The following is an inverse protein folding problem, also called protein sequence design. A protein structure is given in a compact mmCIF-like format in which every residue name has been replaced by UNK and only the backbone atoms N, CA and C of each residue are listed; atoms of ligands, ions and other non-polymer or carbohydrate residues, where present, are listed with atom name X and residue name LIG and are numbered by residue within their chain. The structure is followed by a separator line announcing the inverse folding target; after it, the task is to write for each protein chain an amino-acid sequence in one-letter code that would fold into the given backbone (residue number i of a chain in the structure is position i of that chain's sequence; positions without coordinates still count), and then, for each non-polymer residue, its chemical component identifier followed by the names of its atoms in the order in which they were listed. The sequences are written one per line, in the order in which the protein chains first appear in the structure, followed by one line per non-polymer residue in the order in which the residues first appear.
data_IF_376160477692
#
_entry.id   IF_376160477692
#
_cell.length_a   1.000
_cell.length_b   1.000
_cell.length_c   1.000
_cell.angle_alpha   90.00
_cell.angle_beta   90.00
_cell.angle_gamma   90.00
#
_symmetry.space_group_name_H-M   'P 1'
#
loop_
_entity.id
_entity.type
_entity.pdbx_description
1 polymer ?
#
# COMPACT_ATOMS: atom_id res chain seq x y z
N UNK A 1 -67.34 30.71 -41.06
CA UNK A 1 -66.66 31.42 -40.13
C UNK A 1 -66.53 30.98 -38.88
N UNK A 2 -67.26 30.61 -38.15
CA UNK A 2 -67.12 29.55 -36.36
C UNK A 2 -66.07 28.52 -36.44
N UNK A 3 -66.03 27.53 -37.91
CA UNK A 3 -65.24 26.64 -37.86
C UNK A 3 -63.70 26.72 -37.94
N UNK A 4 -63.31 27.46 -38.18
CA UNK A 4 -61.83 28.27 -38.04
C UNK A 4 -61.58 28.81 -36.79
N UNK A 5 -62.42 29.23 -35.79
CA UNK A 5 -62.22 29.50 -34.82
C UNK A 5 -62.55 28.40 -33.98
N UNK A 6 -63.19 27.58 -33.44
CA UNK A 6 -63.57 26.14 -32.93
C UNK A 6 -61.77 25.64 -33.63
N UNK A 7 -61.17 25.38 -34.82
CA UNK A 7 -59.87 25.16 -34.61
C UNK A 7 -58.61 25.34 -33.84
N UNK A 8 -58.93 26.51 -34.11
CA UNK A 8 -57.73 27.92 -33.08
C UNK A 8 -58.02 27.44 -31.50
N UNK A 9 -58.99 27.58 -31.15
CA UNK A 9 -59.21 27.09 -30.11
C UNK A 9 -58.86 25.78 -29.49
N UNK A 10 -58.41 24.46 -30.23
CA UNK A 10 -58.23 23.42 -30.22
C UNK A 10 -56.95 23.08 -30.05
N UNK A 11 -56.20 23.76 -30.80
CA UNK A 11 -54.63 24.00 -31.04
C UNK A 11 -54.29 24.71 -30.18
N UNK A 12 -54.82 25.66 -29.35
CA UNK A 12 -54.44 26.61 -28.21
C UNK A 12 -54.76 25.53 -27.11
N UNK A 13 -56.00 25.04 -26.83
CA UNK A 13 -55.44 23.46 -25.79
C UNK A 13 -54.32 23.05 -25.99
N UNK A 14 -53.98 22.36 -27.20
CA UNK A 14 -53.14 21.43 -27.45
C UNK A 14 -51.88 22.10 -26.99
N UNK A 15 -51.33 23.06 -26.89
CA UNK A 15 -50.27 23.76 -26.73
C UNK A 15 -49.87 23.99 -25.46
N UNK A 16 -51.06 23.75 -24.24
CA UNK A 16 -50.64 24.03 -22.95
C UNK A 16 -50.43 22.20 -22.03
N UNK A 17 -50.71 21.50 -22.93
CA UNK A 17 -50.71 20.36 -22.25
C UNK A 17 -49.35 19.69 -22.02
N UNK A 18 -47.98 20.54 -22.54
CA UNK A 18 -46.69 20.41 -22.81
C UNK A 18 -45.94 20.87 -21.34
N UNK A 19 -46.58 21.61 -20.77
CA UNK A 19 -45.76 22.16 -19.24
C UNK A 19 -46.03 21.63 -17.86
N UNK A 20 -46.04 20.07 -17.68
CA UNK A 20 -45.51 19.49 -16.23
C UNK A 20 -44.65 18.53 -16.88
N UNK A 21 -43.72 18.39 -17.30
CA UNK A 21 -42.17 17.51 -16.92
C UNK A 21 -42.13 17.67 -15.46
N UNK A 22 -42.37 17.03 -14.80
CA UNK A 22 -41.76 17.09 -13.30
C UNK A 22 -40.11 16.75 -14.21
N UNK A 23 -39.83 17.38 -13.19
CA UNK A 23 -37.82 17.49 -13.61
C UNK A 23 -37.94 16.31 -12.44
N UNK A 24 -37.96 15.41 -12.68
CA UNK A 24 -36.49 14.17 -12.21
C UNK A 24 -35.64 14.60 -12.06
N UNK A 25 -35.19 14.86 -10.56
CA UNK A 25 -33.55 15.10 -10.13
C UNK A 25 -32.95 14.40 -10.30
N UNK A 26 -32.23 14.59 -11.78
CA UNK A 26 -30.65 14.11 -11.76
C UNK A 26 -30.14 13.85 -10.75
N UNK A 27 -30.22 12.64 -10.08
CA UNK A 27 -28.89 12.80 -9.24
C UNK A 27 -27.91 13.04 -10.12
N UNK A 28 -27.29 14.14 -9.97
CA UNK A 28 -26.17 14.36 -10.45
C UNK A 28 -24.92 13.67 -11.00
N UNK A 29 -24.80 13.51 -12.21
CA UNK A 29 -23.90 12.85 -12.94
C UNK A 29 -22.80 13.88 -12.37
N UNK A 30 -21.72 13.82 -11.59
CA UNK A 30 -20.69 14.47 -11.21
C UNK A 30 -20.18 14.78 -12.16
N UNK A 31 -19.71 15.71 -12.86
CA UNK A 31 -19.11 16.58 -14.12
C UNK A 31 -17.65 15.43 -13.78
N UNK A 32 -17.45 14.70 -14.76
CA UNK A 32 -15.71 13.81 -15.18
C UNK A 32 -15.04 14.87 -14.34
N UNK A 33 -14.78 16.13 -14.28
CA UNK A 33 -14.01 16.98 -13.85
C UNK A 33 -13.71 17.08 -12.34
N UNK A 34 -15.05 16.85 -11.50
CA UNK A 34 -15.38 16.97 -9.76
C UNK A 34 -14.85 15.74 -8.70
N UNK A 35 -14.50 14.51 -9.94
CA UNK A 35 -14.23 13.50 -9.22
C UNK A 35 -12.33 13.40 -8.68
N UNK A 36 -12.21 12.69 -7.31
CA UNK A 36 -11.15 13.16 -6.91
C UNK A 36 -10.12 12.12 -7.63
N UNK A 37 -9.37 12.36 -8.14
CA UNK A 37 -8.17 11.81 -8.99
C UNK A 37 -7.04 10.77 -7.60
N UNK A 38 -7.05 9.74 -8.14
CA UNK A 38 -6.12 9.34 -7.24
C UNK A 38 -4.78 8.06 -7.54
N UNK A 39 -3.78 8.68 -7.52
CA UNK A 39 -2.69 7.77 -8.08
C UNK A 39 -2.37 6.80 -6.94
N UNK A 40 -1.82 5.42 -7.32
CA UNK A 40 -1.48 4.58 -6.15
C UNK A 40 -0.22 3.80 -7.32
N UNK A 41 0.57 4.23 -6.50
CA UNK A 41 2.31 3.44 -6.66
C UNK A 41 2.77 2.22 -5.85
N UNK A 42 2.24 0.77 -6.70
CA UNK A 42 2.71 -0.03 -5.70
C UNK A 42 4.31 -0.73 -5.69
N UNK A 43 4.98 -1.26 -5.38
CA UNK A 43 6.54 -1.74 -5.17
C UNK A 43 6.68 -2.72 -6.06
N UNK A 44 5.52 -4.00 -6.04
CA UNK A 44 5.37 -4.93 -7.08
C UNK A 44 3.89 -5.05 -6.57
N UNK A 45 3.69 -6.16 -7.76
CA UNK A 45 2.67 -7.45 -7.41
C UNK A 45 3.30 -8.54 -7.02
N UNK A 46 4.08 -9.01 -6.61
CA UNK A 46 4.89 -10.42 -6.13
C UNK A 46 4.06 -10.76 -5.19
N UNK A 47 3.61 -10.09 -4.16
CA UNK A 47 3.28 -10.31 -2.71
C UNK A 47 1.69 -10.13 -2.88
N UNK A 48 1.21 -11.72 -2.69
CA UNK A 48 -0.98 -11.60 -3.66
C UNK A 48 -1.60 -10.41 -2.55
N UNK A 49 -1.21 -10.26 -1.55
CA UNK A 49 -1.71 -9.50 -0.52
C UNK A 49 -2.13 -7.80 -1.25
N UNK A 50 -1.44 -7.48 -1.92
CA UNK A 50 -1.18 -6.22 -2.80
C UNK A 50 -2.22 -6.53 -3.59
N UNK A 51 -2.33 -7.73 -4.50
CA UNK A 51 -3.21 -7.66 -5.34
C UNK A 51 -4.76 -7.56 -4.63
N UNK A 52 -5.18 -8.16 -3.92
CA UNK A 52 -6.00 -7.69 -2.68
C UNK A 52 -6.51 -6.47 -2.09
N UNK A 53 -6.13 -5.98 -1.80
CA UNK A 53 -5.51 -4.49 -0.98
C UNK A 53 -5.94 -3.23 -2.63
N UNK A 54 -5.31 -3.62 -3.38
CA UNK A 54 -5.33 -2.78 -4.78
C UNK A 54 -7.04 -2.97 -5.38
N UNK A 55 -7.87 -4.30 -5.35
CA UNK A 55 -8.63 -4.23 -5.91
C UNK A 55 -9.74 -3.86 -4.90
N UNK A 56 -9.53 -3.65 -3.87
CA UNK A 56 -10.65 -3.37 -2.34
C UNK A 56 -10.35 -1.75 -2.51
N UNK A 57 -9.33 -1.02 -2.84
CA UNK A 57 -9.07 0.29 -2.60
C UNK A 57 -10.01 0.91 -4.06
N UNK A 58 -9.44 0.35 -5.22
CA UNK A 58 -10.19 0.83 -6.21
C UNK A 58 -11.48 0.73 -6.39
N UNK A 59 -11.83 -0.74 -5.74
CA UNK A 59 -13.49 -0.51 -5.72
C UNK A 59 -14.09 0.20 -4.71
N UNK A 60 -13.80 0.48 -3.69
CA UNK A 60 -14.36 1.59 -2.59
C UNK A 60 -14.10 2.70 -2.97
N UNK A 61 -12.86 3.12 -3.89
CA UNK A 61 -12.98 4.61 -4.97
C UNK A 61 -13.71 5.00 -5.02
N UNK A 62 -14.61 4.03 -6.25
CA UNK A 62 -14.75 4.44 -7.01
C UNK A 62 -16.40 4.47 -6.51
N UNK A 63 -16.64 3.65 -5.77
CA UNK A 63 -18.12 3.45 -4.98
C UNK A 63 -18.21 5.06 -4.27
N UNK A 64 -17.19 5.89 -3.82
CA UNK A 64 -16.97 6.62 -3.27
C UNK A 64 -17.04 8.32 -4.14
N UNK A 65 -17.08 7.96 -5.65
CA UNK A 65 -17.03 8.65 -6.86
C UNK A 65 -15.35 9.17 -6.73
N UNK A 66 -14.41 9.00 -6.37
CA UNK A 66 -13.40 8.92 -7.12
C UNK A 66 -12.86 8.17 -7.99
N UNK A 67 -11.52 8.08 -9.01
CA UNK A 67 -10.92 7.52 -9.74
C UNK A 67 -9.37 7.59 -9.26
N UNK A 68 -8.77 6.04 -9.46
CA UNK A 68 -7.42 5.61 -9.48
C UNK A 68 -7.17 4.66 -10.29
N UNK A 69 -5.51 5.36 -11.07
CA UNK A 69 -4.84 5.05 -11.35
C UNK A 69 -3.78 4.30 -11.46
N UNK A 70 -3.40 2.90 -10.82
CA UNK A 70 -2.78 2.10 -10.44
C UNK A 70 -1.50 2.10 -11.74
N UNK A 71 -0.59 1.58 -10.47
CA UNK A 71 0.73 1.61 -11.29
C UNK A 71 1.54 0.52 -10.43
N UNK A 72 2.20 -0.24 -11.11
CA UNK A 72 3.33 -1.22 -10.64
C UNK A 72 4.96 -0.79 -10.80
N UNK A 73 5.48 -0.50 -9.94
CA UNK A 73 6.96 -0.49 -10.04
C UNK A 73 7.96 -1.71 -10.52
N UNK A 74 7.56 -3.20 -10.00
CA UNK A 74 8.26 -4.12 -10.05
C UNK A 74 9.61 -4.00 -9.64
N UNK A 75 9.18 -3.87 -8.30
CA UNK A 75 10.97 -3.81 -7.52
C UNK A 75 12.03 -2.63 -7.99
N UNK A 76 11.18 -1.49 -9.11
CA UNK A 76 12.69 -0.84 -9.36
C UNK A 76 12.17 1.01 -9.27
N UNK A 77 13.46 1.28 -8.06
CA UNK A 77 12.81 2.68 -7.48
C UNK A 77 12.70 3.37 -8.89
N UNK A 78 13.39 3.59 -9.76
CA UNK A 78 13.33 4.74 -10.91
C UNK A 78 12.23 4.30 -11.45
N UNK A 79 11.59 3.04 -11.45
CA UNK A 79 10.61 3.26 -12.47
C UNK A 79 9.23 3.78 -11.33
N UNK A 80 9.50 3.78 -9.76
CA UNK A 80 8.95 4.11 -9.05
C UNK A 80 8.93 5.84 -8.80
N UNK A 81 10.05 6.12 -9.21
CA UNK A 81 9.69 7.54 -9.21
C UNK A 81 9.25 8.37 -10.31
N UNK A 82 9.37 8.10 -11.69
CA UNK A 82 8.76 8.22 -13.05
C UNK A 82 7.52 7.87 -12.76
N UNK A 83 6.70 6.82 -11.90
CA UNK A 83 5.33 7.08 -11.60
C UNK A 83 5.08 7.93 -11.07
N UNK A 84 5.19 8.25 -9.59
CA UNK A 84 4.85 9.75 -8.80
C UNK A 84 5.13 10.81 -9.61
N UNK A 85 6.37 11.51 -10.50
CA UNK A 85 6.41 12.29 -11.02
C UNK A 85 5.16 12.42 -12.42
N UNK A 86 5.03 11.21 -13.10
CA UNK A 86 3.66 10.79 -14.13
C UNK A 86 2.40 11.55 -13.20
N UNK A 87 2.21 11.18 -12.05
CA UNK A 87 0.78 11.18 -11.31
C UNK A 87 0.65 12.74 -10.90
N UNK A 88 2.14 13.58 -10.43
CA UNK A 88 1.66 15.14 -10.50
C UNK A 88 2.09 15.91 -11.93
N UNK A 89 2.84 15.06 -12.67
CA UNK A 89 2.26 16.43 -14.38
C UNK A 89 0.95 15.95 -14.53
N UNK A 90 -0.35 14.61 -13.88
CA UNK A 90 -1.55 14.68 -14.46
C UNK A 90 -2.24 15.35 -13.26
N UNK A 91 -2.04 16.47 -12.50
CA UNK A 91 -2.68 16.76 -10.88
C UNK A 91 -3.76 15.80 -10.51
N UNK A 92 -3.02 14.76 -10.29
CA UNK A 92 -3.64 13.92 -9.23
C UNK A 92 -4.06 14.71 -7.76
N UNK A 93 -4.82 14.45 -7.03
CA UNK A 93 -4.86 14.83 -5.78
C UNK A 93 -4.50 14.64 -4.51
N UNK A 94 -4.82 13.07 -4.85
CA UNK A 94 -3.82 12.21 -3.93
C UNK A 94 -2.95 11.01 -4.60
N UNK A 95 -1.86 11.39 -3.77
CA UNK A 95 -0.73 9.89 -4.44
C UNK A 95 -0.91 9.11 -3.01
N UNK A 96 -0.58 7.60 -3.14
CA UNK A 96 -1.01 6.54 -2.42
C UNK A 96 0.13 5.69 -2.85
N UNK A 97 1.49 5.13 -1.93
CA UNK A 97 2.62 5.01 -2.09
C UNK A 97 2.82 3.40 -1.02
N UNK A 98 3.37 2.68 -1.85
CA UNK A 98 3.83 1.20 -1.20
C UNK A 98 5.22 1.28 -1.86
N UNK A 99 5.94 2.07 -0.95
CA UNK A 99 7.40 2.53 -1.34
C UNK A 99 8.57 1.18 -1.38
N UNK A 100 9.54 1.08 -2.51
CA UNK A 100 10.00 0.13 -2.57
C UNK A 100 11.38 0.54 -1.73
N UNK A 101 11.54 1.86 -0.57
CA UNK A 101 12.44 2.57 -0.40
C UNK A 101 11.94 3.55 0.38
N UNK A 102 12.24 3.01 2.01
CA UNK A 102 11.54 4.37 2.35
C UNK A 102 12.55 5.72 2.34
N UNK A 103 13.42 5.76 1.67
CA UNK A 103 14.09 6.99 1.70
C UNK A 103 14.62 7.38 0.08
N UNK A 104 14.24 6.64 -0.43
CA UNK A 104 14.81 6.68 -1.67
C UNK A 104 13.70 7.61 -2.81
N UNK A 105 12.46 7.92 -2.55
CA UNK A 105 11.04 8.85 -2.74
C UNK A 105 11.00 10.53 -2.03
N UNK A 106 12.30 10.80 -1.22
CA UNK A 106 12.24 12.35 -0.87
C UNK A 106 12.03 13.29 -2.15
N UNK A 107 12.57 13.48 -2.91
CA UNK A 107 12.52 14.39 -3.66
C UNK A 107 11.24 14.48 -4.61
N UNK A 108 10.93 13.35 -4.92
CA UNK A 108 9.19 13.21 -5.69
C UNK A 108 8.44 13.27 -4.82
N UNK A 109 8.60 13.11 -3.33
CA UNK A 109 7.27 13.76 -2.67
C UNK A 109 7.25 14.70 -2.06
N UNK A 110 8.53 15.39 -2.45
CA UNK A 110 8.75 17.23 -1.75
C UNK A 110 7.64 17.75 -3.17
N UNK A 111 8.06 17.31 -4.17
CA UNK A 111 7.35 17.86 -5.57
C UNK A 111 6.03 17.82 -5.12
N UNK A 112 5.91 16.51 -5.14
CA UNK A 112 4.39 16.29 -4.67
C UNK A 112 3.76 17.09 -3.93
N UNK A 113 3.63 17.41 -2.66
CA UNK A 113 3.46 18.55 -1.95
C UNK A 113 3.52 19.68 -2.62
N UNK A 114 4.86 19.96 -2.98
CA UNK A 114 4.70 21.35 -3.68
C UNK A 114 3.74 21.58 -4.56
N UNK A 115 3.22 20.80 -5.61
CA UNK A 115 2.12 20.78 -6.04
C UNK A 115 1.33 20.96 -5.54
N UNK A 116 0.89 20.73 -3.80
CA UNK A 116 -0.29 20.67 -3.53
C UNK A 116 -0.91 19.25 -3.06
N UNK A 117 -0.32 18.38 -3.67
CA UNK A 117 -0.94 16.81 -3.41
C UNK A 117 -1.23 16.06 -2.41
N UNK A 118 -1.81 15.71 -1.90
CA UNK A 118 -1.71 14.71 -0.50
C UNK A 118 -1.46 13.64 -0.78
N UNK A 119 -0.16 13.13 0.26
CA UNK A 119 0.57 11.61 0.31
C UNK A 119 0.48 10.82 1.07
N UNK A 120 -0.55 9.71 1.01
CA UNK A 120 -0.59 8.58 1.90
C UNK A 120 0.73 7.25 1.89
N UNK A 121 1.15 7.40 2.89
CA UNK A 121 2.31 5.56 2.67
C UNK A 121 1.21 5.21 3.14
N UNK A 122 0.87 4.17 2.59
CA UNK A 122 0.58 2.83 2.57
C UNK A 122 1.22 1.48 3.02
N UNK A 123 1.14 0.93 4.49
CA UNK A 123 1.81 -0.53 4.64
C UNK A 123 3.39 0.05 5.58
N UNK A 124 4.26 0.97 4.41
CA UNK A 124 5.76 1.07 4.34
C UNK A 124 5.93 2.49 4.33
N UNK A 125 6.24 2.74 5.59
CA UNK A 125 6.75 4.50 6.43
C UNK A 125 8.01 5.08 4.80
N UNK A 126 7.31 6.21 4.51
CA UNK A 126 8.15 6.74 3.72
C UNK A 126 8.98 7.92 4.66
N UNK A 127 10.26 7.58 4.97
CA UNK A 127 11.07 8.54 5.87
C UNK A 127 12.11 9.90 4.82
N UNK A 128 11.65 10.78 6.20
CA UNK A 128 12.49 12.31 6.01
C UNK A 128 11.46 12.88 5.31
N UNK A 129 9.98 13.09 4.80
CA UNK A 129 9.05 13.11 3.88
C UNK A 129 8.16 14.40 4.48
N UNK A 130 7.46 15.01 4.53
CA UNK A 130 6.11 15.69 4.83
C UNK A 130 4.86 14.89 3.89
N UNK A 131 4.65 13.60 5.05
CA UNK A 131 3.49 13.17 4.65
C UNK A 131 1.94 13.33 5.20
N UNK A 132 0.88 13.35 4.31
CA UNK A 132 -0.22 13.74 5.39
C UNK A 132 -1.08 12.39 5.58
N UNK A 133 -0.93 11.43 5.16
CA UNK A 133 -1.51 10.21 5.92
C UNK A 133 -0.62 9.09 6.00
N UNK A 134 -0.50 8.34 7.00
CA UNK A 134 0.82 6.63 7.25
C UNK A 134 -0.51 5.73 7.78
N UNK A 135 -0.90 4.57 6.91
CA UNK A 135 -1.75 3.54 7.03
C UNK A 135 -0.68 2.09 7.35
N UNK A 136 -0.87 1.54 8.60
CA UNK A 136 0.06 0.67 8.78
C UNK A 136 -0.50 -0.27 9.81
N UNK A 137 0.38 -1.15 9.86
CA UNK A 137 0.54 -2.04 11.35
C UNK A 137 1.21 -1.67 12.14
N UNK A 138 1.04 -1.89 13.94
CA UNK A 138 2.02 -1.91 14.82
C UNK A 138 3.48 -3.04 14.30
N UNK A 139 4.55 -2.75 13.67
CA UNK A 139 4.99 -3.43 13.17
C UNK A 139 6.37 -3.77 14.28
N UNK A 140 6.60 -3.55 15.75
CA UNK A 140 7.14 -3.49 16.40
C UNK A 140 6.38 -3.85 17.26
N UNK A 141 5.03 -4.27 17.58
CA UNK A 141 4.75 -4.85 18.08
C UNK A 141 4.44 -6.79 17.46
N UNK A 142 4.18 -6.82 16.11
CA UNK A 142 4.32 -7.87 15.42
C UNK A 142 5.56 -8.42 15.75
N UNK A 143 6.77 -8.03 15.96
CA UNK A 143 8.32 -8.81 16.48
C UNK A 143 7.71 -9.11 17.61
N UNK A 144 7.42 -8.04 18.41
CA UNK A 144 7.15 -8.86 20.13
C UNK A 144 6.46 -9.97 20.21
N UNK A 145 5.09 -9.98 19.25
CA UNK A 145 4.59 -11.17 19.60
C UNK A 145 5.05 -12.50 19.11
N UNK A 146 5.89 -12.09 17.97
CA UNK A 146 6.71 -13.39 16.92
C UNK A 146 7.92 -13.57 18.26
N UNK A 147 8.57 -12.44 18.93
CA UNK A 147 9.22 -13.56 20.39
C UNK A 147 8.65 -13.81 21.25
N UNK A 148 7.68 -13.40 22.04
CA UNK A 148 6.72 -14.01 23.28
C UNK A 148 6.46 -15.63 22.93
N UNK A 149 5.76 -15.60 21.22
CA UNK A 149 5.12 -17.31 20.68
C UNK A 149 6.76 -18.21 20.94
N UNK A 150 7.67 -17.30 20.56
CA UNK A 150 8.62 -18.49 20.86
C UNK A 150 9.72 -18.66 21.95
N UNK A 151 9.40 -17.66 22.94
CA UNK A 151 9.65 -17.64 24.49
C UNK A 151 8.66 -18.83 25.36
N UNK A 152 7.56 -18.54 24.69
CA UNK A 152 6.01 -19.27 25.06
C UNK A 152 6.11 -20.81 24.95
N UNK A 153 6.62 -21.09 23.61
CA UNK A 153 7.37 -22.32 23.55
C UNK A 153 8.54 -22.83 23.98
N UNK A 154 9.22 -22.60 24.61
CA UNK A 154 10.40 -23.31 25.50
C UNK A 154 11.88 -22.45 25.13
N UNK A 155 11.45 -21.35 24.91
CA UNK A 155 13.10 -21.27 23.63
C UNK A 155 13.73 -20.36 24.85
N UNK A 156 13.27 -20.38 25.87
CA UNK A 156 14.32 -19.46 26.81
C UNK A 156 15.71 -20.13 26.85
N UNK A 157 16.95 -18.71 26.89
CA UNK A 157 18.13 -19.36 27.22
C UNK A 157 18.44 -20.15 25.75
N UNK A 158 17.86 -20.30 24.69
CA UNK A 158 18.26 -20.81 23.51
C UNK A 158 19.11 -19.92 22.63
N UNK A 159 19.33 -20.10 20.94
CA UNK A 159 19.87 -19.90 20.03
C UNK A 159 18.24 -19.57 19.03
N UNK A 160 18.88 -18.21 18.55
CA UNK A 160 17.45 -17.78 17.45
C UNK A 160 18.52 -17.19 15.86
N UNK A 161 18.16 -17.97 14.92
CA UNK A 161 18.45 -16.58 13.39
C UNK A 161 16.65 -16.60 13.37
N UNK A 162 16.82 -15.18 12.87
CA UNK A 162 16.26 -14.38 12.29
C UNK A 162 16.41 -14.07 11.10
N UNK A 163 15.44 -14.34 10.00
CA UNK A 163 15.50 -14.18 8.47
C UNK A 163 14.99 -12.99 8.69
N UNK A 164 15.31 -11.52 8.67
CA UNK A 164 14.32 -10.77 7.94
C UNK A 164 14.58 -10.02 6.54
N UNK A 165 13.69 -9.29 5.83
CA UNK A 165 13.58 -8.42 4.59
C UNK A 165 14.13 -7.65 4.27
N UNK A 166 14.02 -6.59 3.40
CA UNK A 166 15.03 -5.49 2.76
C UNK A 166 15.58 -4.87 4.10
N UNK A 167 16.45 -4.62 3.95
CA UNK A 167 17.03 -3.04 4.93
C UNK A 167 16.44 -1.95 4.77
N UNK A 168 15.59 -1.55 3.60
CA UNK A 168 15.33 -0.38 2.54
C UNK A 168 14.01 -0.52 3.24
N UNK A 169 13.21 -1.21 3.72
CA UNK A 169 11.35 -1.19 4.02
C UNK A 169 11.95 -1.21 5.56
N UNK A 170 11.27 0.22 5.72
CA UNK A 170 11.28 0.31 7.70
C UNK A 170 10.14 -0.58 7.84
N UNK A 171 9.42 -1.57 7.45
CA UNK A 171 9.03 -2.43 8.62
C UNK A 171 9.87 -3.48 8.86
N UNK A 172 10.88 -3.56 8.40
CA UNK A 172 11.90 -4.71 9.06
C UNK A 172 12.57 -4.21 10.45
N UNK A 173 12.98 -2.97 10.23
CA UNK A 173 13.58 -2.81 11.46
C UNK A 173 12.69 -2.51 12.70
N UNK A 174 11.58 -2.30 12.35
CA UNK A 174 10.38 -2.30 13.74
C UNK A 174 10.19 -3.42 13.82
N UNK A 175 9.61 -4.61 13.43
CA UNK A 175 9.74 -5.45 13.57
C UNK A 175 11.07 -6.16 14.52
N UNK A 176 12.40 -6.14 13.90
CA UNK A 176 13.56 -6.76 14.35
C UNK A 176 13.47 -5.76 15.55
N UNK A 177 13.00 -4.66 16.27
CA UNK A 177 13.20 -4.13 16.86
C UNK A 177 12.46 -4.77 17.93
N UNK A 178 11.07 -4.72 18.17
CA UNK A 178 10.25 -5.80 18.90
C UNK A 178 10.87 -6.66 19.54
N UNK A 179 11.17 -7.96 18.35
CA UNK A 179 11.59 -9.14 18.29
C UNK A 179 13.05 -8.99 19.26
N UNK A 180 13.88 -8.42 18.88
CA UNK A 180 15.04 -8.12 19.36
C UNK A 180 14.95 -7.99 21.51
N UNK A 181 14.21 -7.20 21.12
CA UNK A 181 13.77 -6.95 22.86
C UNK A 181 13.16 -7.86 23.35
N UNK A 182 11.95 -8.26 22.87
CA UNK A 182 11.77 -9.79 23.81
C UNK A 182 13.07 -11.11 24.00
N UNK A 183 13.81 -11.12 22.74
CA UNK A 183 15.05 -12.36 23.17
C UNK A 183 16.06 -11.52 24.17
N UNK A 184 16.44 -10.33 23.83
CA UNK A 184 17.15 -9.77 25.26
C UNK A 184 16.47 -9.66 26.75
N UNK A 185 15.26 -9.46 26.47
CA UNK A 185 14.69 -9.37 28.09
C UNK A 185 14.87 -11.06 28.56
N UNK A 186 14.73 -12.39 27.80
CA UNK A 186 14.83 -13.77 28.10
C UNK A 186 16.18 -14.36 28.02
N UNK A 187 16.63 -13.68 27.67
CA UNK A 187 18.81 -14.20 27.74
C UNK A 187 19.28 -15.16 26.38
N UNK A 188 18.12 -15.03 25.75
CA UNK A 188 17.82 -15.47 24.09
C UNK A 188 18.73 -15.21 23.46
N UNK A 189 20.05 -16.17 22.68
CA UNK A 189 21.02 -15.02 21.56
C UNK A 189 20.20 -15.15 20.53
N UNK A 190 20.03 -14.53 19.91
CA UNK A 190 19.49 -13.81 18.45
C UNK A 190 20.67 -13.11 17.39
N UNK A 191 21.05 -14.23 16.30
CA UNK A 191 21.29 -13.36 15.00
C UNK A 191 19.75 -13.32 14.18
N UNK A 192 20.24 -11.61 13.29
CA UNK A 192 19.78 -11.15 12.89
C UNK A 192 20.37 -11.08 11.30
N UNK A 193 19.59 -11.66 10.19
CA UNK A 193 20.30 -11.44 9.15
C UNK A 193 19.18 -11.04 8.07
N UNK A 194 19.14 -9.76 7.79
CA UNK A 194 18.75 -9.17 6.84
C UNK A 194 19.15 -9.22 5.25
N UNK A 195 17.67 -10.08 4.44
CA UNK A 195 18.13 -10.37 2.79
C UNK A 195 18.18 -8.89 2.27
N UNK A 196 18.76 -8.44 1.09
CA UNK A 196 18.69 -7.69 0.08
C UNK A 196 18.24 -8.36 -0.55
N UNK A 197 16.81 -8.27 -1.01
CA UNK A 197 15.40 -9.04 -2.04
C UNK A 197 15.85 -7.79 -3.28
N UNK A 198 17.01 -8.33 -4.02
CA UNK A 198 16.84 -7.16 -5.24
C UNK A 198 16.37 -8.35 -6.35
N UNK A 199 14.93 -8.20 -6.40
CA UNK A 199 14.30 -8.32 -7.40
C UNK A 199 13.85 -9.71 -7.77
N UNK A 200 14.80 -10.74 -7.43
CA UNK A 200 15.00 -12.05 -7.89
C UNK A 200 14.29 -13.44 -7.19
N UNK A 201 13.51 -13.36 -7.44
CA UNK A 201 12.64 -14.71 -6.79
C UNK A 201 13.68 -16.08 -6.27
N UNK A 202 15.26 -16.05 -5.87
CA UNK A 202 15.83 -17.38 -5.86
C UNK A 202 16.40 -17.18 -4.49
N UNK A 203 16.47 -17.76 -3.16
CA UNK A 203 17.52 -17.07 -2.48
C UNK A 203 18.10 -17.57 -2.80
N UNK A 204 19.40 -16.89 -2.53
CA UNK A 204 20.83 -16.80 -2.46
C UNK A 204 21.46 -18.20 -2.27
N UNK A 205 22.24 -18.93 -3.07
CA UNK A 205 22.72 -20.39 -2.44
C UNK A 205 23.28 -19.91 -1.04
N UNK A 206 23.88 -18.54 -0.88
CA UNK A 206 24.61 -18.33 0.57
C UNK A 206 23.77 -18.47 1.69
N UNK A 207 22.50 -18.34 1.44
CA UNK A 207 21.65 -18.80 2.72
C UNK A 207 21.48 -20.31 3.02
N UNK A 208 21.24 -20.94 2.56
CA UNK A 208 21.47 -22.45 2.15
C UNK A 208 23.09 -22.80 2.79
N UNK A 209 24.34 -21.88 2.45
CA UNK A 209 25.37 -22.15 2.56
C UNK A 209 25.41 -21.59 4.36
N UNK A 210 24.97 -20.35 4.51
CA UNK A 210 24.60 -19.98 5.80
C UNK A 210 24.19 -21.07 6.86
N UNK A 211 23.02 -21.58 6.74
CA UNK A 211 22.40 -22.65 7.52
C UNK A 211 23.08 -23.54 7.45
N UNK A 212 23.76 -24.00 6.27
CA UNK A 212 24.66 -25.07 6.61
C UNK A 212 25.66 -25.03 7.53
N UNK A 213 26.87 -24.00 7.27
CA UNK A 213 27.53 -23.47 8.19
C UNK A 213 27.37 -23.87 9.60
N UNK A 214 26.10 -22.75 9.93
CA UNK A 214 25.98 -23.00 11.81
C UNK A 214 25.33 -24.21 11.71
N UNK A 215 24.57 -25.08 11.13
CA UNK A 215 24.58 -26.43 11.41
C UNK A 215 25.64 -27.39 11.53
N UNK A 216 27.08 -27.24 10.78
CA UNK A 216 28.17 -28.17 10.95
C UNK A 216 29.21 -27.57 12.24
N UNK A 217 28.40 -26.36 12.63
CA UNK A 217 29.11 -25.81 13.92
C UNK A 217 28.38 -26.58 15.15
N UNK A 218 27.49 -27.44 15.39
CA UNK A 218 26.81 -28.06 16.26
C UNK A 218 26.24 -26.91 17.57
N UNK A 219 26.18 -25.63 16.78
CA UNK A 219 24.97 -25.10 17.64
C UNK A 219 23.58 -25.85 18.03
N UNK A 220 23.47 -25.54 18.74
CA UNK A 220 21.88 -26.29 18.98
C UNK A 220 21.00 -24.96 18.58
N UNK A 221 20.99 -25.13 17.81
CA UNK A 221 20.13 -23.83 16.89
C UNK A 221 18.77 -24.65 17.02
N UNK A 222 17.55 -24.16 17.95
CA UNK A 222 16.26 -23.96 17.34
C UNK A 222 15.90 -22.69 16.45
N UNK A 223 16.62 -23.63 15.39
CA UNK A 223 16.31 -22.53 14.02
C UNK A 223 14.67 -22.32 13.91
N UNK A 224 13.95 -21.35 14.68
CA UNK A 224 12.95 -20.95 14.16
C UNK A 224 13.24 -19.80 12.90
N UNK A 225 13.03 -20.55 11.76
CA UNK A 225 12.99 -19.61 10.35
C UNK A 225 12.05 -19.05 9.99
N UNK A 226 11.74 -17.94 10.56
CA UNK A 226 10.55 -17.09 10.33
C UNK A 226 11.08 -16.24 9.11
N UNK A 227 10.98 -16.83 8.43
CA UNK A 227 10.81 -16.14 6.52
C UNK A 227 9.89 -15.46 6.60
N UNK A 228 9.84 -14.53 6.67
CA UNK A 228 8.75 -13.07 6.83
C UNK A 228 8.52 -12.81 5.58
N UNK A 229 7.87 -13.73 4.56
CA UNK A 229 6.76 -13.26 3.10
C UNK A 229 5.73 -13.54 4.12
N UNK A 230 4.83 -12.03 4.36
CA UNK A 230 3.30 -12.20 4.40
C UNK A 230 3.09 -12.60 3.92
N UNK A 231 2.30 -14.20 3.99
CA UNK A 231 1.73 -15.13 3.23
C UNK A 231 0.45 -14.99 4.39
N UNK A 232 -0.62 -13.94 3.89
CA UNK A 232 -2.16 -13.45 4.52
C UNK A 232 -2.94 -13.43 3.76
#
# INVERSE_FOLDING_TARGET
RWICVAWLLVMMLLLCACGNLETEKNQGEVAENDKIQIGMSFDSFVIERWQRDRDIFVSTAKELGAEVNVQNANGDLEQQKKQINYFIDKGMDVIVVICIDSKGLTEEVQRAKDAGIKIIAYDRLLQNTDIDLYISFDNERVGTMMGEALVENGLAGGNVLMLGGSAVDSNVAMVERGFRKVMEDNQVRSWILCMRMAGKRNLPGHISMIIWMLYRRQMPLCAAMMIWQAKW
#
